data_IF_280241276453
#
_entry.id   IF_280241276453
#
_cell.length_a   1.000
_cell.length_b   1.000
_cell.length_c   1.000
_cell.angle_alpha   90.00
_cell.angle_beta   90.00
_cell.angle_gamma   90.00
#
_symmetry.space_group_name_H-M   'P 1'
#
loop_
_entity.id
_entity.type
_entity.pdbx_description
1 polymer ?
#
# COMPACT_ATOMS: atom_id res chain seq x y z
N UNK A 1 22.23 -6.37 9.14
CA UNK A 1 22.95 -7.04 10.38
C UNK A 1 23.26 -6.88 11.01
N UNK A 2 23.62 -7.09 12.24
CA UNK A 2 24.56 -6.77 13.21
C UNK A 2 25.77 -7.14 13.30
N UNK A 3 26.53 -6.64 13.71
CA UNK A 3 28.05 -6.94 13.61
C UNK A 3 27.71 -8.49 13.67
N UNK A 4 27.58 -9.38 14.98
CA UNK A 4 27.39 -10.90 14.96
C UNK A 4 26.90 -11.50 13.73
N UNK A 5 26.03 -10.80 12.99
CA UNK A 5 25.52 -11.18 11.87
C UNK A 5 23.96 -11.46 11.95
N UNK A 6 23.07 -11.23 12.81
CA UNK A 6 21.96 -11.53 13.34
C UNK A 6 21.16 -10.45 12.23
N UNK A 7 19.75 -10.71 12.41
CA UNK A 7 19.01 -9.85 11.47
C UNK A 7 18.55 -8.76 12.87
N UNK A 8 18.62 -7.68 12.48
CA UNK A 8 17.77 -6.42 13.17
C UNK A 8 16.66 -5.64 12.45
N UNK A 9 15.72 -5.78 13.24
CA UNK A 9 14.50 -4.89 13.23
C UNK A 9 14.50 -3.39 13.89
N UNK A 10 13.93 -2.30 13.39
CA UNK A 10 13.63 -1.21 13.83
C UNK A 10 12.81 -0.60 13.34
N UNK A 11 12.15 0.55 14.24
CA UNK A 11 10.86 1.44 13.43
C UNK A 11 11.91 2.83 12.39
N UNK A 12 11.53 3.39 11.72
CA UNK A 12 12.12 4.12 10.86
C UNK A 12 10.47 5.15 10.28
N UNK A 13 10.40 6.68 10.25
CA UNK A 13 9.69 7.44 9.97
C UNK A 13 10.24 7.01 8.01
N UNK A 14 9.47 6.95 7.37
CA UNK A 14 9.19 6.71 5.66
C UNK A 14 8.53 7.37 4.92
N UNK A 15 9.32 7.99 3.58
CA UNK A 15 8.07 8.67 2.86
C UNK A 15 8.72 8.02 1.50
N UNK A 16 7.73 7.90 0.27
CA UNK A 16 8.05 6.96 -0.58
C UNK A 16 7.81 8.17 -1.99
N UNK A 17 8.92 8.27 -3.17
CA UNK A 17 9.13 9.40 -4.09
C UNK A 17 9.16 9.16 -4.96
N UNK A 18 10.36 8.98 -5.70
CA UNK A 18 10.89 8.78 -6.78
C UNK A 18 10.65 6.93 -6.70
N UNK A 19 9.77 6.80 -8.06
CA UNK A 19 9.44 5.48 -8.16
C UNK A 19 9.56 4.51 -7.01
N UNK A 20 8.38 5.33 -6.14
CA UNK A 20 8.09 4.28 -5.19
C UNK A 20 9.23 4.07 -3.94
N UNK A 21 10.10 4.53 -4.15
CA UNK A 21 11.57 3.96 -3.21
C UNK A 21 11.78 4.60 -2.17
N UNK A 22 11.57 4.09 -0.93
CA UNK A 22 11.53 4.31 0.23
C UNK A 22 12.87 5.06 1.02
N UNK A 23 12.84 6.21 1.32
CA UNK A 23 13.09 7.46 1.86
C UNK A 23 13.31 7.76 3.02
N UNK A 24 14.26 7.34 4.00
CA UNK A 24 14.61 7.47 5.30
C UNK A 24 15.28 8.74 5.82
N UNK A 25 15.23 9.56 6.94
CA UNK A 25 15.91 10.26 7.73
C UNK A 25 16.46 9.86 8.87
N UNK A 26 17.37 9.24 9.14
CA UNK A 26 18.22 8.28 10.47
C UNK A 26 19.57 9.08 11.19
N UNK A 27 19.52 9.07 12.24
CA UNK A 27 20.80 9.42 13.06
C UNK A 27 22.16 8.32 12.47
N UNK A 28 23.30 8.76 12.61
CA UNK A 28 24.27 8.00 12.89
C UNK A 28 24.85 7.20 14.21
N UNK A 29 23.85 7.32 15.46
CA UNK A 29 24.09 7.41 16.40
C UNK A 29 22.78 6.07 16.94
N UNK A 30 21.86 5.82 15.64
CA UNK A 30 20.88 4.56 15.80
C UNK A 30 21.76 3.23 15.66
N UNK A 31 21.44 2.39 16.30
CA UNK A 31 21.86 0.80 15.80
C UNK A 31 21.49 0.63 14.27
N UNK A 32 20.24 0.80 13.49
CA UNK A 32 20.12 0.48 12.41
C UNK A 32 21.06 1.26 11.35
N UNK A 33 21.43 2.69 11.25
CA UNK A 33 22.50 3.38 10.45
C UNK A 33 23.43 2.46 10.57
N UNK A 34 24.60 2.05 11.64
CA UNK A 34 25.31 1.68 11.72
C UNK A 34 25.42 0.37 10.85
N UNK A 35 24.35 -0.51 11.43
CA UNK A 35 24.34 -2.20 10.42
C UNK A 35 24.28 -1.35 8.94
N UNK A 36 23.52 -0.98 8.38
CA UNK A 36 23.34 -0.10 7.12
C UNK A 36 25.27 0.32 6.33
N UNK A 37 25.72 1.20 7.48
CA UNK A 37 27.03 1.78 7.18
C UNK A 37 27.73 0.43 6.47
N UNK A 38 28.04 -0.64 7.44
CA UNK A 38 28.82 -1.94 7.49
C UNK A 38 27.90 -2.86 6.46
N UNK A 39 26.63 -3.04 6.19
CA UNK A 39 25.84 -3.83 5.44
C UNK A 39 24.42 -2.95 4.74
N UNK A 40 24.62 -2.60 3.58
CA UNK A 40 23.54 -1.73 3.29
C UNK A 40 22.37 -2.74 2.79
N UNK A 41 22.28 -4.42 2.79
CA UNK A 41 21.21 -4.87 2.30
C UNK A 41 19.98 -5.09 3.26
N UNK A 42 19.04 -4.21 3.31
CA UNK A 42 17.93 -4.33 4.03
C UNK A 42 16.34 -4.65 3.12
N UNK A 43 15.22 -4.51 4.40
CA UNK A 43 14.47 -4.96 3.82
C UNK A 43 12.99 -3.47 4.73
N UNK A 44 12.72 -3.54 4.07
CA UNK A 44 11.45 -2.75 4.49
C UNK A 44 10.20 -2.82 4.96
N UNK A 45 9.12 -3.19 5.56
CA UNK A 45 7.86 -4.36 5.87
C UNK A 45 6.82 -2.83 6.15
N UNK A 46 5.98 -2.74 4.74
CA UNK A 46 4.74 -1.07 5.14
C UNK A 46 3.77 -2.23 4.77
N UNK A 47 2.65 -1.64 6.13
CA UNK A 47 1.57 -2.73 6.53
C UNK A 47 0.48 -1.63 5.99
N UNK A 48 -0.93 -1.77 5.50
CA UNK A 48 -2.15 -1.45 5.70
C UNK A 48 -2.64 -0.74 7.10
N UNK A 49 -2.93 0.43 7.54
CA UNK A 49 -3.58 1.05 8.69
C UNK A 49 -4.37 -0.13 9.52
N UNK A 50 -3.96 -0.38 10.57
CA UNK A 50 -4.53 -1.60 11.45
C UNK A 50 -6.00 -0.59 12.33
N UNK A 51 -7.15 -1.14 12.65
CA UNK A 51 -7.86 -0.95 14.01
C UNK A 51 -8.39 -2.34 14.99
N UNK A 52 -8.78 -1.64 16.04
CA UNK A 52 -8.65 -2.56 16.90
C UNK A 52 -9.62 -3.73 16.58
N UNK A 53 -9.14 -5.00 16.99
CA UNK A 53 -10.18 -6.33 16.45
C UNK A 53 -9.61 -6.89 15.25
N UNK A 54 -8.78 -6.26 14.40
CA UNK A 54 -8.48 -6.43 13.28
C UNK A 54 -7.45 -7.58 13.57
N UNK A 55 -7.63 -9.32 12.38
CA UNK A 55 -6.63 -9.89 12.44
C UNK A 55 -5.25 -9.21 11.63
N UNK A 56 -3.88 -8.72 12.15
CA UNK A 56 -2.97 -8.61 11.15
C UNK A 56 -2.42 -9.42 9.93
N UNK A 57 -2.67 -10.51 10.19
CA UNK A 57 -2.55 -11.22 8.88
C UNK A 57 -3.42 -11.17 7.61
N UNK A 58 -4.40 -10.48 7.86
CA UNK A 58 -5.61 -10.12 6.66
C UNK A 58 -5.46 -8.79 6.43
N UNK A 59 -4.24 -8.16 6.75
CA UNK A 59 -3.95 -6.96 6.59
C UNK A 59 -3.25 -7.10 5.00
N UNK A 60 -3.10 -5.48 4.10
CA UNK A 60 -2.30 -5.59 3.40
C UNK A 60 -0.80 -5.33 3.51
N UNK A 61 -0.12 -6.05 3.11
CA UNK A 61 1.50 -5.77 3.34
C UNK A 61 2.28 -5.62 2.24
N UNK A 62 3.49 -4.65 2.27
CA UNK A 62 4.48 -5.33 1.56
C UNK A 62 5.86 -5.28 2.22
N UNK A 63 6.87 -6.06 1.38
CA UNK A 63 8.34 -5.90 1.99
C UNK A 63 9.13 -5.77 0.66
N UNK A 64 9.58 -4.52 0.57
CA UNK A 64 10.68 -3.97 0.01
C UNK A 64 12.09 -4.59 0.33
N UNK A 65 12.39 -4.99 -0.71
CA UNK A 65 13.92 -5.83 -0.52
C UNK A 65 15.17 -5.37 -1.19
N UNK A 66 16.44 -4.74 -0.91
CA UNK A 66 17.44 -4.01 -1.32
C UNK A 66 18.14 -3.67 -0.62
N UNK A 67 19.01 -2.24 -1.14
CA UNK A 67 19.90 -2.07 -0.85
C UNK A 67 20.13 -0.21 -0.22
N UNK A 68 19.95 0.29 1.24
CA UNK A 68 19.95 1.37 1.54
C UNK A 68 21.35 2.22 0.73
N UNK A 69 21.40 3.03 0.29
CA UNK A 69 22.62 4.14 -0.01
C UNK A 69 22.02 5.61 0.45
N UNK A 70 23.46 6.13 0.94
CA UNK A 70 23.31 8.09 1.22
C UNK A 70 22.77 8.60 0.30
N UNK A 71 21.76 9.46 0.03
CA UNK A 71 21.67 10.18 -0.86
C UNK A 71 21.21 11.65 -0.02
N UNK A 72 20.79 12.46 -1.28
CA UNK A 72 21.01 13.87 -0.81
C UNK A 72 19.52 14.70 -1.69
N UNK A 73 18.22 14.16 -0.71
CA UNK A 73 17.10 14.19 -1.63
C UNK A 73 16.72 15.91 -2.16
N UNK A 74 15.54 15.88 -2.70
CA UNK A 74 15.20 17.03 -3.48
C UNK A 74 14.66 17.95 -2.20
N UNK A 75 14.40 19.34 -2.22
CA UNK A 75 13.53 20.02 -1.59
C UNK A 75 12.35 19.43 -1.24
N UNK A 76 11.64 19.43 -2.40
CA UNK A 76 10.36 18.78 -2.72
C UNK A 76 10.10 17.32 -1.42
N UNK A 77 11.10 16.39 -1.84
CA UNK A 77 11.58 14.93 -1.31
C UNK A 77 11.27 15.36 0.25
N UNK A 78 12.01 16.58 0.68
CA UNK A 78 12.23 16.76 1.66
C UNK A 78 10.75 17.63 2.75
N UNK A 79 10.51 17.95 2.15
CA UNK A 79 9.14 19.03 2.61
C UNK A 79 7.98 17.73 2.26
N UNK A 80 7.57 17.11 1.31
CA UNK A 80 6.98 15.88 1.87
C UNK A 80 6.89 14.84 2.68
N UNK A 81 8.36 14.59 2.94
CA UNK A 81 8.65 13.66 3.98
C UNK A 81 8.34 14.29 5.03
N UNK A 82 8.57 15.75 5.54
CA UNK A 82 7.95 16.11 6.35
C UNK A 82 6.56 16.60 6.82
N UNK A 83 5.52 16.81 5.62
CA UNK A 83 4.21 17.07 5.91
C UNK A 83 3.43 15.69 5.93
N UNK A 84 4.42 14.46 6.06
CA UNK A 84 3.77 13.30 6.46
C UNK A 84 4.36 13.14 7.67
N UNK A 85 5.72 13.53 8.41
CA UNK A 85 6.24 12.95 9.56
C UNK A 85 6.35 14.99 10.22
N UNK A 86 5.32 15.34 10.58
CA UNK A 86 5.60 17.00 11.07
C UNK A 86 6.41 16.82 12.45
N UNK A 87 6.66 15.69 12.98
CA UNK A 87 7.78 15.74 14.24
C UNK A 87 9.47 15.86 13.65
N UNK A 88 9.64 15.44 12.57
CA UNK A 88 10.80 15.17 11.91
C UNK A 88 11.05 16.49 11.81
N UNK A 89 10.73 17.48 11.76
CA UNK A 89 11.52 19.21 11.82
C UNK A 89 12.19 19.41 12.78
N UNK A 90 11.96 18.64 13.87
CA UNK A 90 12.81 19.03 14.84
C UNK A 90 14.04 18.28 15.20
N UNK A 91 14.77 17.35 14.03
CA UNK A 91 15.76 16.55 13.89
C UNK A 91 16.54 16.50 12.80
N UNK A 92 15.61 17.33 11.96
CA UNK A 92 16.17 16.64 10.21
C UNK A 92 17.36 17.66 9.98
N UNK A 93 17.64 18.61 10.72
CA UNK A 93 19.15 19.42 10.79
C UNK A 93 19.57 19.53 11.63
N UNK A 94 19.77 18.13 12.35
CA UNK A 94 20.86 17.88 12.99
C UNK A 94 22.31 17.28 12.37
N UNK A 95 23.00 17.45 12.63
CA UNK A 95 24.39 17.01 11.73
C UNK A 95 24.41 15.36 11.75
N UNK A 96 24.14 14.77 13.19
CA UNK A 96 24.46 13.46 13.02
C UNK A 96 23.20 12.87 12.26
N UNK A 97 22.11 13.69 11.51
CA UNK A 97 21.03 12.40 10.52
C UNK A 97 21.64 13.18 9.04
N UNK A 98 20.88 11.92 8.45
CA UNK A 98 21.29 11.78 6.85
C UNK A 98 20.13 11.27 6.82
N UNK A 99 20.33 11.52 5.40
CA UNK A 99 19.01 10.78 4.21
C UNK A 99 19.48 9.33 3.49
N UNK A 100 19.10 8.29 3.49
CA UNK A 100 19.16 6.87 3.24
C UNK A 100 18.26 6.65 2.07
N UNK A 101 18.45 6.07 0.90
CA UNK A 101 17.26 5.69 0.20
C UNK A 101 17.13 4.23 -0.51
N UNK A 102 16.05 3.43 -0.15
CA UNK A 102 16.28 1.74 -0.30
C UNK A 102 16.34 1.96 -1.89
N UNK A 103 16.97 1.33 -2.92
CA UNK A 103 17.10 0.89 -4.01
C UNK A 103 16.60 -0.41 -3.72
N UNK A 104 15.15 -0.27 -4.79
CA UNK A 104 14.12 -2.24 -4.35
C UNK A 104 14.70 -2.87 -5.42
N UNK A 105 15.48 -3.53 -5.15
CA UNK A 105 15.66 -5.37 -6.39
C UNK A 105 14.35 -5.88 -6.28
N UNK A 106 13.73 -6.28 -4.80
CA UNK A 106 12.44 -6.91 -5.74
C UNK A 106 11.67 -6.73 -4.43
N UNK A 107 10.07 -7.16 -4.59
CA UNK A 107 9.18 -6.78 -3.30
C UNK A 107 8.45 -8.06 -3.59
N UNK A 108 7.81 -8.16 -1.81
CA UNK A 108 6.80 -9.61 -1.55
C UNK A 108 5.23 -8.95 -0.88
N UNK A 109 4.17 -8.73 -2.00
CA UNK A 109 3.27 -8.49 -1.60
C UNK A 109 2.23 -9.87 -0.74
N UNK A 110 1.78 -9.13 -0.39
CA UNK A 110 0.08 -9.68 0.24
C UNK A 110 -0.39 -9.05 0.99
N UNK A 111 -1.84 -9.15 -0.07
CA UNK A 111 -3.04 -8.48 0.24
C UNK A 111 -4.10 -9.37 1.13
N UNK A 112 -3.35 -9.81 1.90
CA UNK A 112 -4.71 -11.01 2.93
C UNK A 112 -4.42 -12.49 2.33
N UNK A 113 -5.33 -13.43 2.40
CA UNK A 113 -5.27 -14.56 2.74
C UNK A 113 -5.53 -15.00 1.40
N UNK A 114 -4.67 -15.54 0.79
CA UNK A 114 -4.73 -16.29 -0.70
C UNK A 114 -4.04 -15.47 -1.68
N UNK A 115 -3.94 -14.03 -1.52
CA UNK A 115 -3.44 -13.18 -2.38
C UNK A 115 -2.21 -12.83 -2.20
N UNK A 116 -0.93 -13.50 -2.93
CA UNK A 116 0.25 -12.96 -2.59
C UNK A 116 0.97 -12.59 -3.73
N UNK A 117 2.08 -12.19 -4.14
CA UNK A 117 3.18 -12.38 -5.08
C UNK A 117 4.32 -11.77 -4.95
N UNK A 118 5.25 -11.97 -6.02
CA UNK A 118 6.70 -11.10 -6.23
C UNK A 118 6.73 -10.36 -7.45
N UNK A 119 7.60 -8.81 -7.48
CA UNK A 119 7.51 -8.75 -8.17
C UNK A 119 9.26 -7.93 -7.88
N UNK A 120 9.61 -7.62 -9.22
CA UNK A 120 10.92 -7.29 -9.59
C UNK A 120 11.13 -5.68 -9.15
N UNK A 121 11.85 -5.01 -8.75
CA UNK A 121 12.25 -3.67 -8.35
C UNK A 121 11.61 -3.09 -9.73
N UNK A 122 12.57 -3.38 -11.23
CA UNK A 122 11.92 -2.65 -12.14
C UNK A 122 10.42 -2.37 -12.69
N UNK A 123 9.70 -3.31 -12.09
CA UNK A 123 8.21 -3.85 -12.39
C UNK A 123 7.88 -2.77 -11.69
N UNK A 124 8.11 -2.35 -10.23
CA UNK A 124 7.83 -1.63 -8.84
C UNK A 124 8.02 -0.27 -9.85
N UNK A 125 9.24 0.01 -9.95
CA UNK A 125 9.57 1.26 -10.67
C UNK A 125 8.70 2.36 -11.83
N UNK A 126 8.48 0.97 -12.87
CA UNK A 126 7.80 1.19 -13.74
C UNK A 126 5.87 1.33 -13.86
N UNK A 127 6.08 1.07 -12.40
CA UNK A 127 4.20 1.08 -12.50
C UNK A 127 3.74 2.21 -12.50
N UNK A 128 2.62 2.32 -13.02
CA UNK A 128 2.07 3.46 -13.31
C UNK A 128 0.38 3.45 -11.91
N UNK A 129 0.74 4.56 -11.48
CA UNK A 129 -0.41 4.87 -10.66
C UNK A 129 -1.93 4.48 -10.96
N UNK A 130 -2.83 4.06 -10.53
CA UNK A 130 -3.99 3.73 -10.54
C UNK A 130 -4.69 5.13 -11.06
N UNK A 131 -5.23 4.82 -12.22
CA UNK A 131 -6.32 6.53 -12.57
C UNK A 131 -7.55 6.16 -12.07
N UNK A 132 -7.94 5.13 -11.09
CA UNK A 132 -9.69 5.25 -10.73
C UNK A 132 -8.71 5.41 -9.00
N UNK A 133 -7.75 5.51 -8.06
CA UNK A 133 -8.02 5.51 -6.93
C UNK A 133 -8.16 6.77 -6.20
N UNK A 134 -7.77 8.26 -7.33
CA UNK A 134 -8.18 9.11 -6.79
C UNK A 134 -9.43 9.90 -6.89
N UNK A 135 -10.60 8.86 -7.75
CA UNK A 135 -12.05 9.12 -7.63
C UNK A 135 -12.70 7.82 -6.68
N UNK A 136 -12.22 7.17 -6.35
CA UNK A 136 -12.90 5.38 -5.84
C UNK A 136 -13.81 6.00 -4.24
N UNK A 137 -13.26 7.24 -3.74
CA UNK A 137 -14.05 7.19 -2.92
C UNK A 137 -15.89 7.67 -3.16
N UNK A 138 -15.87 8.60 -4.15
CA UNK A 138 -16.80 9.28 -4.78
C UNK A 138 -17.32 7.94 -5.49
N UNK A 139 -16.76 7.27 -5.96
CA UNK A 139 -17.65 6.03 -6.78
C UNK A 139 -18.39 4.88 -5.97
N UNK A 140 -17.35 4.59 -5.05
CA UNK A 140 -17.85 3.61 -3.62
C UNK A 140 -19.19 4.73 -3.22
N UNK A 141 -19.30 5.27 -2.88
CA UNK A 141 -20.66 5.86 -2.28
C UNK A 141 -21.80 5.97 -3.20
N UNK A 142 -21.43 6.48 -4.44
CA UNK A 142 -22.42 6.22 -5.01
C UNK A 142 -23.16 4.88 -5.53
N UNK A 143 -22.16 4.15 -5.65
CA UNK A 143 -22.59 2.19 -5.77
C UNK A 143 -23.44 2.16 -4.80
N UNK A 144 -23.03 2.67 -3.39
CA UNK A 144 -23.55 2.09 -2.23
C UNK A 144 -24.70 2.76 -2.38
N UNK A 145 -25.00 4.01 -2.87
CA UNK A 145 -25.98 4.38 -2.31
C UNK A 145 -27.42 4.29 -3.71
N UNK A 146 -27.03 4.40 -4.85
CA UNK A 146 -27.77 4.14 -5.91
C UNK A 146 -27.53 3.26 -6.45
N UNK A 147 -26.97 1.93 -6.63
CA UNK A 147 -26.93 0.51 -6.76
C UNK A 147 -26.59 -0.38 -6.29
N UNK A 148 -26.99 -0.56 -5.03
CA UNK A 148 -26.75 -1.22 -3.93
C UNK A 148 -27.44 -2.75 -4.13
N UNK A 149 -28.27 -3.28 -4.89
CA UNK A 149 -29.37 -4.30 -5.59
C UNK A 149 -28.58 -4.66 -6.88
N UNK A 150 -27.45 -3.71 -7.79
CA UNK A 150 -26.58 -4.23 -8.91
C UNK A 150 -25.56 -5.12 -8.12
N UNK A 151 -25.11 -4.89 -7.20
CA UNK A 151 -23.74 -5.02 -6.72
C UNK A 151 -24.15 -6.19 -5.78
N UNK A 152 -25.16 -6.51 -5.22
CA UNK A 152 -25.55 -7.74 -4.34
C UNK A 152 -25.86 -9.05 -5.65
N UNK A 153 -26.30 -8.71 -7.21
CA UNK A 153 -26.42 -9.28 -7.97
C UNK A 153 -25.36 -9.40 -8.80
N UNK A 154 -23.95 -8.58 -9.03
CA UNK A 154 -22.66 -8.97 -9.05
C UNK A 154 -22.49 -9.54 -8.42
N UNK A 155 -22.14 -9.98 -7.09
CA UNK A 155 -21.37 -11.01 -6.30
C UNK A 155 -22.22 -12.42 -6.65
N UNK A 156 -23.67 -12.03 -6.35
CA UNK A 156 -24.26 -13.48 -6.33
C UNK A 156 -23.75 -14.46 -7.74
N UNK A 157 -23.95 -13.34 -9.09
CA UNK A 157 -23.50 -14.00 -10.89
C UNK A 157 -22.06 -13.82 -10.86
N UNK A 158 -21.34 -13.49 -10.19
CA UNK A 158 -19.95 -13.19 -10.71
C UNK A 158 -18.63 -13.70 -9.85
N UNK A 159 -18.99 -13.36 -8.52
CA UNK A 159 -18.33 -14.55 -7.32
C UNK A 159 -18.69 -15.26 -7.03
N UNK A 160 -20.24 -15.64 -7.40
CA UNK A 160 -20.57 -17.13 -6.35
C UNK A 160 -20.94 -16.89 -5.27
N UNK A 161 -21.53 -15.98 -4.35
CA UNK A 161 -21.89 -16.13 -3.28
C UNK A 161 -23.53 -15.34 -3.20
N UNK A 162 -24.14 -16.90 -3.43
CA UNK A 162 -25.14 -16.80 -3.76
C UNK A 162 -26.27 -16.04 -2.72
N UNK A 163 -26.49 -16.53 -1.54
CA UNK A 163 -27.09 -16.10 -0.50
C UNK A 163 -26.44 -14.63 -0.15
N UNK A 164 -25.48 -14.09 -0.53
CA UNK A 164 -25.98 -12.68 -0.42
C UNK A 164 -26.78 -11.90 -0.56
N UNK A 165 -26.96 -10.82 0.64
CA UNK A 165 -28.34 -9.96 0.43
C UNK A 165 -28.10 -8.53 0.25
N UNK A 166 -26.95 -8.24 0.87
CA UNK A 166 -26.35 -7.13 1.24
C UNK A 166 -24.73 -7.21 0.73
N UNK A 167 -23.93 -6.20 -0.18
CA UNK A 167 -23.07 -6.55 -0.96
C UNK A 167 -22.22 -4.83 -0.92
N UNK A 168 -21.86 -4.35 0.04
CA UNK A 168 -21.27 -2.40 -0.58
C UNK A 168 -19.79 -3.04 -1.11
N UNK A 169 -19.29 -2.19 -1.26
CA UNK A 169 -17.81 -1.90 -2.50
C UNK A 169 -17.24 -1.83 -1.19
N UNK A 170 -15.72 -2.31 -0.70
CA UNK A 170 -15.13 -1.88 0.00
C UNK A 170 -14.03 -1.45 -0.66
N UNK A 171 -13.68 -1.44 -1.80
CA UNK A 171 -12.85 -1.00 -2.92
C UNK A 171 -13.03 -0.73 -3.99
N UNK A 172 -12.20 -0.58 -4.76
CA UNK A 172 -12.41 -0.30 -6.32
C UNK A 172 -10.94 0.35 -6.96
N UNK A 173 -10.58 -0.20 -8.28
CA UNK A 173 -9.57 0.16 -8.76
C UNK A 173 -9.64 -0.31 -10.30
N UNK A 174 -8.53 -0.19 -11.13
CA UNK A 174 -8.56 -0.21 -12.50
C UNK A 174 -9.00 -1.43 -12.94
N UNK A 175 -8.48 -2.51 -12.29
CA UNK A 175 -8.94 -4.21 -12.62
C UNK A 175 -10.29 -4.44 -12.16
N UNK A 176 -11.17 -4.25 -11.07
CA UNK A 176 -11.95 -4.75 -10.36
C UNK A 176 -12.75 -3.84 -9.63
N UNK A 177 -13.72 -4.95 -8.76
CA UNK A 177 -14.27 -4.66 -7.52
C UNK A 177 -14.28 -5.28 -6.41
N UNK A 178 -13.87 -4.85 -4.96
CA UNK A 178 -14.12 -5.38 -4.30
C UNK A 178 -15.73 -5.60 -3.58
N UNK A 179 -16.34 -6.52 -2.99
CA UNK A 179 -17.28 -6.53 -1.90
C UNK A 179 -17.36 -6.94 -0.94
N UNK A 180 -18.17 -6.50 0.48
CA UNK A 180 -18.57 -7.21 1.71
C UNK A 180 -19.80 -8.02 1.61
N UNK A 181 -19.72 -9.54 1.55
CA UNK A 181 -20.99 -9.62 1.01
C UNK A 181 -21.20 -10.21 2.80
N UNK A 182 -22.96 -9.81 3.08
CA UNK A 182 -23.62 -10.17 4.00
C UNK A 182 -24.97 -11.22 3.83
N UNK A 183 -25.01 -11.76 4.77
CA UNK A 183 -26.53 -12.83 4.76
C UNK A 183 -27.34 -11.34 5.63
N UNK A 184 -28.70 -12.25 5.57
CA UNK A 184 -29.52 -11.33 5.64
C UNK A 184 -29.75 -11.28 7.37
N UNK A 185 -29.12 -11.83 8.04
CA UNK A 185 -29.13 -11.72 9.45
C UNK A 185 -27.99 -10.76 10.17
N UNK A 186 -27.17 -10.28 8.88
CA UNK A 186 -26.12 -9.17 9.24
C UNK A 186 -24.67 -9.94 9.26
N UNK A 187 -24.86 -11.14 9.35
CA UNK A 187 -23.59 -11.66 9.21
C UNK A 187 -22.50 -11.70 8.60
N UNK A 188 -21.30 -11.43 8.53
CA UNK A 188 -20.87 -11.43 7.08
C UNK A 188 -20.17 -12.76 6.34
N UNK A 189 -20.70 -12.99 5.23
CA UNK A 189 -20.42 -14.16 4.45
C UNK A 189 -19.14 -14.35 3.87
N UNK A 190 -18.47 -13.18 2.94
CA UNK A 190 -17.22 -13.46 2.40
C UNK A 190 -16.54 -11.75 1.60
N UNK A 191 -15.92 -12.03 1.45
CA UNK A 191 -14.78 -10.74 0.95
C UNK A 191 -14.90 -11.24 -0.39
N UNK A 192 -15.63 -10.49 -1.56
CA UNK A 192 -15.65 -10.92 -2.96
C UNK A 192 -14.56 -9.88 -4.14
N UNK A 193 -13.91 -10.63 -5.03
CA UNK A 193 -13.12 -9.47 -5.66
C UNK A 193 -13.76 -9.90 -7.17
N UNK A 194 -14.33 -9.02 -8.10
CA UNK A 194 -14.74 -8.60 -9.28
C UNK A 194 -14.55 -8.56 -9.80
N UNK A 195 -13.24 -8.92 -10.84
CA UNK A 195 -12.52 -7.96 -11.95
C UNK A 195 -13.63 -7.98 -12.81
N UNK A 196 -13.09 -6.46 -13.82
CA UNK A 196 -13.38 -5.95 -14.72
C UNK A 196 -12.64 -6.65 -16.43
N UNK A 197 -13.51 -7.47 -17.17
CA UNK A 197 -13.42 -7.73 -18.53
C UNK A 197 -11.82 -7.24 -19.21
N UNK A 198 -11.93 -6.13 -18.88
CA UNK A 198 -10.83 -5.01 -19.12
C UNK A 198 -10.51 -4.02 -18.06
N UNK A 199 -8.65 -3.64 -18.26
CA UNK A 199 -8.77 -2.49 -17.05
C UNK A 199 -9.10 -1.40 -17.84
N UNK A 200 -9.45 -0.72 -16.39
CA UNK A 200 -10.34 0.47 -16.61
C UNK A 200 -9.16 1.77 -16.53
N UNK A 201 -9.01 2.40 -18.08
CA UNK A 201 -8.41 4.05 -18.08
C UNK A 201 -9.11 4.75 -17.76
N UNK A 202 -7.82 6.18 -17.37
CA UNK A 202 -8.95 7.30 -16.63
C UNK A 202 -9.59 7.91 -18.43
N UNK A 203 -9.62 7.75 -19.37
CA UNK A 203 -10.66 8.28 -20.35
C UNK A 203 -11.87 7.42 -20.14
N UNK A 204 -12.29 6.43 -19.68
CA UNK A 204 -13.81 5.62 -19.26
C UNK A 204 -14.55 6.10 -18.43
N UNK A 205 -13.44 6.66 -17.26
CA UNK A 205 -14.09 6.95 -15.92
C UNK A 205 -14.83 8.72 -15.89
N UNK A 206 -14.56 9.57 -17.22
CA UNK A 206 -15.26 10.36 -17.62
C UNK A 206 -16.30 10.13 -18.53
N UNK A 207 -16.49 9.40 -18.93
CA UNK A 207 -17.58 9.47 -20.48
C UNK A 207 -19.06 9.12 -19.63
N UNK A 208 -19.03 8.36 -18.29
CA UNK A 208 -20.66 7.94 -18.11
C UNK A 208 -21.30 8.34 -17.76
N UNK A 209 -20.99 9.90 -16.65
CA UNK A 209 -21.05 11.23 -15.72
C UNK A 209 -21.39 12.35 -16.18
N UNK A 210 -21.93 12.04 -17.39
CA UNK A 210 -22.43 13.52 -18.07
C UNK A 210 -24.18 13.14 -18.22
#
# INVERSE_FOLDING_TARGET
LTDSGHPYTSIAPYSAFTAGAPLVCVSSFAEHTRNLQGDPRASVLIEAPSAPGIDPLSLARVTAIGSFMPVDPTEDEIEAHLDLHPFARHYVEFPDFSWWRLGVATLRYVGGFGVMGWATGRSYANAVADPVLPHAGPMIEHLDADHAEACVSIVQQLAGVRDAVRAPVSSIDRYGMTFDAYRSDGSHLATARVAFAEPRLQRDCRRRYR
#
